data_IF_057655231818
#
_entry.id   IF_057655231818
#
_cell.length_a   1.000
_cell.length_b   1.000
_cell.length_c   1.000
_cell.angle_alpha   90.00
_cell.angle_beta   90.00
_cell.angle_gamma   90.00
#
_symmetry.space_group_name_H-M   'P 1'
#
loop_
_entity.id
_entity.type
_entity.pdbx_description
1 polymer ?
#
# COMPACT_ATOMS: atom_id res chain seq x y z
N UNK A 1 -64.78 13.03 38.78
CA UNK A 1 -64.60 12.18 37.67
C UNK A 1 -63.21 11.47 38.20
N UNK A 2 -63.51 10.46 38.51
CA UNK A 2 -62.12 9.15 38.52
C UNK A 2 -61.89 8.28 37.20
N UNK A 3 -60.53 9.03 36.32
CA UNK A 3 -60.10 8.11 35.24
C UNK A 3 -59.82 6.76 35.72
N UNK A 4 -60.87 5.24 35.05
CA UNK A 4 -60.74 4.36 35.44
C UNK A 4 -59.44 3.73 35.44
N UNK A 5 -58.93 3.07 36.65
CA UNK A 5 -57.79 2.62 36.57
C UNK A 5 -57.28 1.09 35.64
N UNK A 6 -58.70 0.85 34.95
CA UNK A 6 -58.47 0.39 34.23
C UNK A 6 -57.92 0.54 32.38
N UNK A 7 -58.46 2.00 32.34
CA UNK A 7 -57.82 2.84 31.08
C UNK A 7 -56.43 2.67 31.30
N UNK A 8 -55.87 3.37 32.09
CA UNK A 8 -54.65 3.64 32.40
C UNK A 8 -53.66 2.64 32.41
N UNK A 9 -54.54 1.20 32.58
CA UNK A 9 -53.50 -0.05 32.25
C UNK A 9 -53.47 -0.39 30.95
N UNK A 10 -54.60 -0.56 30.11
CA UNK A 10 -54.58 -0.20 28.91
C UNK A 10 -53.89 0.53 27.80
N UNK A 11 -53.89 1.89 28.49
CA UNK A 11 -52.84 2.95 27.78
C UNK A 11 -51.19 2.29 27.89
N UNK A 12 -51.25 1.67 28.78
CA UNK A 12 -49.70 1.17 29.24
C UNK A 12 -49.59 0.29 27.98
N UNK A 13 -50.22 -0.68 28.08
CA UNK A 13 -49.57 -1.59 27.17
C UNK A 13 -49.74 -1.66 25.44
N UNK A 14 -50.40 -0.45 25.86
CA UNK A 14 -50.53 -0.21 24.12
C UNK A 14 -49.44 0.74 23.66
N UNK A 15 -48.50 1.47 24.84
CA UNK A 15 -47.32 2.20 24.74
C UNK A 15 -46.13 1.31 24.61
N UNK A 16 -46.38 0.11 25.73
CA UNK A 16 -45.21 -1.26 25.46
C UNK A 16 -45.41 -1.28 23.84
N UNK A 17 -46.47 -2.03 24.01
CA UNK A 17 -46.37 -2.17 22.53
C UNK A 17 -45.86 -2.03 21.09
N UNK A 18 -46.42 -0.67 20.76
CA UNK A 18 -45.47 0.17 19.86
C UNK A 18 -44.08 0.67 19.68
N UNK A 19 -43.73 0.45 21.50
CA UNK A 19 -41.89 0.72 21.78
C UNK A 19 -41.40 -0.55 21.11
N UNK A 20 -42.06 -1.88 21.21
CA UNK A 20 -41.58 -3.09 20.70
C UNK A 20 -41.64 -3.20 19.44
N UNK A 21 -42.65 -2.69 18.61
CA UNK A 21 -42.79 -2.27 17.16
C UNK A 21 -41.81 -1.55 17.08
N UNK A 22 -41.17 -0.39 17.00
CA UNK A 22 -40.37 0.53 17.02
C UNK A 22 -39.10 0.30 17.05
N UNK A 23 -38.86 -0.46 18.04
CA UNK A 23 -37.64 -1.61 18.08
C UNK A 23 -37.28 -2.50 17.35
N UNK A 24 -38.19 -3.41 16.95
CA UNK A 24 -38.58 -4.53 16.10
C UNK A 24 -38.17 -3.92 14.25
N UNK A 25 -38.67 -2.50 13.87
CA UNK A 25 -38.61 -2.09 12.67
C UNK A 25 -37.33 -1.33 12.50
N UNK A 26 -36.39 -0.93 13.42
CA UNK A 26 -35.23 -0.35 13.74
C UNK A 26 -34.07 -1.19 13.78
N UNK A 27 -34.19 -2.65 14.39
CA UNK A 27 -33.31 -3.93 14.12
C UNK A 27 -33.46 -4.31 12.84
N UNK A 28 -34.49 -4.40 12.13
CA UNK A 28 -35.03 -5.10 10.87
C UNK A 28 -33.98 -4.14 9.71
N UNK A 29 -34.06 -2.81 10.19
CA UNK A 29 -33.38 -1.48 8.84
C UNK A 29 -31.89 -1.67 9.53
N UNK A 30 -31.40 -1.92 10.47
CA UNK A 30 -29.90 -2.25 10.78
C UNK A 30 -29.24 -3.50 10.24
N UNK A 31 -30.26 -4.30 10.19
CA UNK A 31 -29.97 -5.86 9.20
C UNK A 31 -29.79 -5.65 7.77
N UNK A 32 -30.61 -4.75 6.97
CA UNK A 32 -31.28 -4.16 5.92
C UNK A 32 -29.69 -3.69 5.40
N UNK A 33 -29.25 -2.67 5.88
CA UNK A 33 -28.27 -2.09 6.31
C UNK A 33 -26.97 -2.91 5.69
N UNK A 34 -26.69 -3.46 7.09
CA UNK A 34 -25.37 -4.12 6.77
C UNK A 34 -26.05 -4.77 6.01
N UNK A 35 -26.40 -5.69 5.35
CA UNK A 35 -26.36 -6.82 4.30
C UNK A 35 -26.64 -6.13 2.70
N UNK A 36 -27.07 -5.29 2.76
CA UNK A 36 -26.45 -3.78 2.06
C UNK A 36 -24.79 -4.01 1.48
N UNK A 37 -24.75 -3.41 3.27
CA UNK A 37 -22.95 -3.30 2.67
C UNK A 37 -22.28 -4.68 2.57
N UNK A 38 -22.29 -5.71 2.93
CA UNK A 38 -21.89 -7.49 3.07
C UNK A 38 -22.11 -7.34 1.15
N UNK A 39 -23.13 -7.10 0.86
CA UNK A 39 -23.00 -7.82 -0.94
C UNK A 39 -22.59 -6.97 -1.38
N UNK A 40 -22.42 -5.34 -1.37
CA UNK A 40 -21.79 -4.50 -1.96
C UNK A 40 -19.88 -4.42 -2.00
N UNK A 41 -19.95 -5.16 -0.98
CA UNK A 41 -18.29 -5.78 -0.32
C UNK A 41 -18.44 -6.56 -1.39
N UNK A 42 -18.99 -7.96 -1.23
CA UNK A 42 -18.62 -9.04 -1.74
C UNK A 42 -18.50 -8.61 -2.88
N UNK A 43 -19.29 -8.06 -4.02
CA UNK A 43 -19.62 -7.82 -5.10
C UNK A 43 -18.36 -7.24 -5.54
N UNK A 44 -17.54 -5.96 -5.01
CA UNK A 44 -16.31 -5.57 -5.51
C UNK A 44 -15.25 -6.62 -5.45
N UNK A 45 -15.46 -7.36 -4.32
CA UNK A 45 -14.21 -7.96 -4.16
C UNK A 45 -14.19 -9.48 -5.21
N UNK A 46 -15.63 -9.63 -6.12
CA UNK A 46 -15.29 -10.78 -7.20
C UNK A 46 -15.09 -10.02 -8.27
N UNK A 47 -15.77 -8.78 -8.43
CA UNK A 47 -15.54 -7.91 -9.95
C UNK A 47 -13.78 -7.57 -9.61
N UNK A 48 -12.97 -7.33 -8.69
CA UNK A 48 -11.47 -7.35 -8.64
C UNK A 48 -10.90 -8.41 -9.34
N UNK A 49 -10.63 -9.51 -8.39
CA UNK A 49 -10.02 -11.01 -8.65
C UNK A 49 -11.25 -11.42 -10.00
N UNK A 50 -11.95 -10.98 -10.46
CA UNK A 50 -12.20 -11.31 -11.93
C UNK A 50 -11.85 -10.70 -12.77
N UNK A 51 -11.08 -9.43 -13.05
CA UNK A 51 -10.72 -8.95 -14.07
C UNK A 51 -8.31 -8.77 -13.34
N UNK A 52 -8.36 -9.06 -12.38
CA UNK A 52 -6.93 -8.42 -12.02
C UNK A 52 -6.08 -9.86 -12.51
N UNK A 53 -6.37 -10.82 -12.89
CA UNK A 53 -5.29 -11.93 -13.07
C UNK A 53 -5.06 -11.97 -14.48
N UNK A 54 -6.08 -11.65 -15.38
CA UNK A 54 -5.78 -11.29 -16.65
C UNK A 54 -4.90 -10.08 -17.06
N UNK A 55 -5.47 -8.90 -16.22
CA UNK A 55 -4.92 -7.60 -17.00
C UNK A 55 -3.32 -7.93 -16.28
N UNK A 56 -3.43 -8.57 -15.22
CA UNK A 56 -1.74 -8.53 -14.46
C UNK A 56 -0.77 -9.04 -15.15
N UNK A 57 -1.29 -10.68 -16.11
CA UNK A 57 -0.51 -11.29 -17.23
C UNK A 57 -0.87 -10.38 -18.49
N UNK A 58 -1.31 -9.83 -18.84
CA UNK A 58 -1.41 -8.82 -20.17
C UNK A 58 -0.32 -8.00 -19.78
N UNK A 59 -0.43 -7.09 -18.50
CA UNK A 59 0.50 -5.93 -18.49
C UNK A 59 2.15 -6.77 -18.24
N UNK A 60 2.36 -7.53 -17.19
CA UNK A 60 3.90 -8.65 -17.62
C UNK A 60 4.10 -8.16 -18.85
N UNK A 61 3.49 -9.65 -19.42
CA UNK A 61 3.63 -9.85 -21.23
C UNK A 61 4.00 -8.82 -21.63
N UNK A 62 3.29 -7.47 -21.87
CA UNK A 62 3.77 -6.02 -22.38
C UNK A 62 5.50 -5.47 -21.90
N UNK A 63 5.40 -5.96 -20.60
CA UNK A 63 6.63 -5.94 -20.24
C UNK A 63 7.67 -6.21 -19.90
N UNK A 64 7.42 -7.30 -20.57
CA UNK A 64 8.67 -8.51 -20.85
C UNK A 64 9.47 -8.24 -22.45
N UNK A 65 10.69 -7.06 -21.51
CA UNK A 65 11.53 -7.02 -22.53
C UNK A 65 12.09 -8.44 -23.43
N UNK A 66 11.30 -8.22 -25.05
CA UNK A 66 11.46 -8.96 -26.01
C UNK A 66 13.18 -9.06 -26.00
N UNK A 67 13.84 -9.54 -25.26
CA UNK A 67 15.10 -9.77 -25.53
C UNK A 67 15.43 -10.56 -26.71
N UNK A 68 15.56 -9.62 -28.07
CA UNK A 68 15.85 -10.47 -28.93
C UNK A 68 17.12 -11.27 -29.09
N UNK A 69 16.85 -12.25 -29.60
CA UNK A 69 17.63 -13.40 -29.56
C UNK A 69 19.01 -13.31 -30.26
N UNK A 70 19.61 -11.93 -30.42
CA UNK A 70 20.88 -11.29 -30.93
C UNK A 70 21.56 -11.24 -30.27
N UNK A 71 22.08 -12.23 -28.75
CA UNK A 71 23.40 -12.23 -28.19
C UNK A 71 23.43 -13.77 -28.92
N UNK A 72 24.65 -13.99 -29.51
CA UNK A 72 24.79 -15.63 -30.40
C UNK A 72 25.13 -15.95 -28.73
N UNK A 73 24.74 -17.12 -28.78
CA UNK A 73 24.95 -17.80 -27.07
C UNK A 73 26.39 -18.60 -27.04
N UNK A 74 27.68 -17.75 -28.14
CA UNK A 74 28.99 -18.13 -27.86
C UNK A 74 29.66 -16.99 -27.24
N UNK A 75 29.04 -15.96 -26.95
CA UNK A 75 29.32 -15.12 -25.70
C UNK A 75 29.20 -14.86 -24.01
N UNK A 76 27.98 -16.05 -23.97
CA UNK A 76 28.04 -15.64 -22.58
C UNK A 76 28.62 -16.63 -21.73
N UNK A 77 29.80 -16.35 -21.20
CA UNK A 77 30.47 -16.39 -20.15
C UNK A 77 30.26 -16.48 -19.11
N UNK A 78 29.78 -17.95 -18.16
CA UNK A 78 28.95 -17.85 -17.06
C UNK A 78 29.62 -16.80 -16.21
N UNK A 79 29.21 -15.85 -15.62
CA UNK A 79 30.07 -15.23 -14.23
C UNK A 79 30.46 -16.20 -12.91
N UNK A 80 30.97 -16.92 -12.96
CA UNK A 80 31.94 -18.03 -11.82
C UNK A 80 32.72 -16.91 -11.16
N UNK A 81 31.93 -16.18 -10.49
CA UNK A 81 32.63 -16.20 -8.93
C UNK A 81 34.15 -15.81 -8.99
N UNK A 82 34.77 -14.79 -9.99
CA UNK A 82 35.55 -14.86 -9.35
C UNK A 82 36.10 -13.14 -8.67
N UNK A 83 35.77 -12.68 -7.73
CA UNK A 83 35.94 -11.56 -7.09
C UNK A 83 37.44 -10.90 -7.34
N UNK A 84 37.15 -10.29 -8.81
CA UNK A 84 38.65 -9.46 -9.56
C UNK A 84 37.13 -8.20 -9.59
N UNK A 85 37.65 -7.02 -9.25
CA UNK A 85 37.03 -5.91 -9.46
C UNK A 85 38.29 -4.93 -10.33
N UNK A 86 37.88 -6.22 -11.70
CA UNK A 86 38.70 -5.63 -12.74
C UNK A 86 37.30 -4.95 -13.73
N UNK A 87 37.54 -3.78 -13.35
CA UNK A 87 36.69 -3.00 -14.22
C UNK A 87 36.97 -2.69 -15.73
N UNK A 88 37.93 -3.84 -16.67
CA UNK A 88 38.44 -3.55 -17.40
C UNK A 88 37.26 -3.64 -18.77
N UNK A 89 37.03 -2.17 -19.25
CA UNK A 89 35.67 -2.35 -20.07
C UNK A 89 36.37 -2.18 -21.25
N UNK A 90 35.87 -3.17 -22.01
CA UNK A 90 36.09 -3.45 -23.52
C UNK A 90 35.96 -2.49 -23.95
N UNK A 91 36.36 -1.51 -24.87
CA UNK A 91 35.90 -0.49 -25.52
C UNK A 91 35.18 0.00 -26.73
N UNK A 92 33.74 -1.34 -26.08
CA UNK A 92 32.58 -1.24 -26.71
C UNK A 92 31.78 0.11 -27.13
N UNK A 93 31.81 0.49 -28.35
CA UNK A 93 30.53 1.92 -28.38
C UNK A 93 29.14 1.14 -27.30
N UNK A 94 28.71 2.59 -26.42
CA UNK A 94 26.71 2.09 -26.16
C UNK A 94 26.40 3.07 -26.71
N UNK A 95 25.39 2.15 -26.80
CA UNK A 95 24.22 3.13 -27.70
C UNK A 95 23.35 3.82 -26.74
N UNK A 96 23.05 4.95 -27.61
CA UNK A 96 22.55 6.20 -26.77
C UNK A 96 21.15 6.48 -27.13
N UNK A 97 20.23 6.34 -26.61
CA UNK A 97 19.04 6.84 -27.14
C UNK A 97 18.55 8.08 -26.65
N UNK A 98 18.27 9.17 -27.78
CA UNK A 98 17.71 10.01 -27.77
C UNK A 98 16.13 10.05 -27.36
N UNK A 99 15.69 10.70 -26.10
CA UNK A 99 14.37 10.33 -25.78
C UNK A 99 13.44 11.48 -26.57
N UNK A 100 13.93 12.32 -27.13
CA UNK A 100 13.06 14.08 -27.52
C UNK A 100 13.59 13.18 -28.91
N UNK A 101 14.26 12.47 -29.62
CA UNK A 101 14.30 12.48 -30.96
C UNK A 101 13.91 11.29 -31.66
N UNK A 102 14.03 10.30 -30.65
CA UNK A 102 13.77 8.51 -30.81
C UNK A 102 15.16 8.22 -31.33
N UNK A 103 16.34 8.99 -31.41
CA UNK A 103 17.54 8.57 -32.15
C UNK A 103 17.89 7.84 -31.58
N UNK A 104 18.73 6.64 -32.23
CA UNK A 104 19.52 5.17 -31.41
C UNK A 104 20.87 5.70 -31.91
N UNK A 105 21.98 6.59 -31.40
CA UNK A 105 23.28 6.56 -31.72
C UNK A 105 24.26 5.86 -31.15
N UNK A 106 25.18 5.28 -31.66
CA UNK A 106 25.82 4.54 -31.08
C UNK A 106 27.22 5.87 -30.76
N UNK A 107 27.61 5.83 -29.78
CA UNK A 107 28.65 6.66 -28.79
C UNK A 107 29.89 6.66 -29.14
N UNK A 108 31.10 6.49 -29.39
CA UNK A 108 32.53 6.01 -29.21
C UNK A 108 33.24 6.32 -28.37
N UNK A 109 33.51 5.32 -26.95
CA UNK A 109 34.07 5.76 -25.65
C UNK A 109 35.61 6.70 -26.28
N UNK A 110 35.34 7.73 -25.55
CA UNK A 110 36.78 8.20 -25.34
C UNK A 110 37.59 8.15 -24.29
N UNK A 111 38.33 6.81 -23.92
CA UNK A 111 38.78 6.70 -23.13
C UNK A 111 39.89 8.06 -22.47
N UNK A 112 39.77 8.44 -21.76
CA UNK A 112 40.91 10.05 -21.20
C UNK A 112 41.70 9.05 -19.78
N UNK A 113 42.96 9.02 -20.15
CA UNK A 113 44.15 8.37 -19.34
C UNK A 113 44.25 9.12 -18.90
N UNK A 114 43.78 9.20 -17.65
CA UNK A 114 44.67 10.48 -16.53
C UNK A 114 45.41 9.27 -16.01
N UNK A 115 47.01 10.14 -15.90
CA UNK A 115 47.99 10.20 -15.35
C UNK A 115 47.90 10.26 -13.46
N UNK A 116 46.97 10.53 -13.04
CA UNK A 116 46.56 10.93 -11.68
C UNK A 116 45.77 9.58 -11.21
N UNK A 117 46.18 9.05 -9.92
CA UNK A 117 45.60 7.81 -9.79
C UNK A 117 44.77 8.47 -8.55
N UNK A 118 43.69 8.31 -8.87
CA UNK A 118 42.27 9.15 -8.35
C UNK A 118 42.25 7.90 -6.76
N UNK A 119 42.57 8.24 -5.43
CA UNK A 119 42.04 7.80 -4.10
C UNK A 119 40.71 7.90 -4.00
N UNK A 120 40.51 6.80 -3.75
CA UNK A 120 38.90 6.38 -4.00
C UNK A 120 38.40 7.42 -2.11
N UNK A 121 37.63 8.19 -2.50
CA UNK A 121 36.70 9.11 -1.36
C UNK A 121 36.61 7.81 -0.08
N UNK A 122 36.28 8.72 1.00
CA UNK A 122 35.61 7.71 2.36
C UNK A 122 34.21 7.46 1.82
N UNK A 123 33.91 6.08 1.85
CA UNK A 123 32.11 6.28 1.73
C UNK A 123 31.25 7.32 2.40
N UNK A 124 30.61 8.17 1.64
CA UNK A 124 30.05 9.02 2.39
C UNK A 124 28.14 9.15 2.25
N UNK A 125 27.55 8.81 3.29
CA UNK A 125 25.92 8.97 3.03
C UNK A 125 25.35 10.05 2.59
N UNK A 126 24.37 10.38 1.68
CA UNK A 126 23.83 11.64 1.39
C UNK A 126 22.96 12.15 2.70
N UNK A 127 23.89 13.18 2.86
CA UNK A 127 23.11 14.21 3.77
C UNK A 127 22.26 15.55 3.16
N UNK A 128 20.93 15.60 3.22
CA UNK A 128 20.12 16.72 2.66
C UNK A 128 21.16 17.86 3.48
N UNK A 129 21.18 18.83 2.98
CA UNK A 129 21.67 20.11 3.55
C UNK A 129 20.64 20.78 4.19
N UNK A 130 20.43 21.24 5.54
CA UNK A 130 19.29 21.95 6.70
C UNK A 130 19.85 22.98 6.99
N UNK A 131 19.22 24.47 6.67
CA UNK A 131 20.05 25.45 7.13
C UNK A 131 18.95 26.09 9.14
N UNK A 132 18.04 24.94 9.18
CA UNK A 132 17.77 24.90 10.52
C UNK A 132 17.49 23.27 11.49
N UNK A 133 17.62 23.30 12.30
CA UNK A 133 17.13 21.80 12.91
C UNK A 133 15.71 21.38 12.67
N UNK A 134 15.83 19.91 12.16
CA UNK A 134 14.23 19.54 12.08
C UNK A 134 14.40 18.61 13.07
N UNK A 135 13.17 18.71 13.80
CA UNK A 135 12.94 18.49 15.22
C UNK A 135 12.51 16.92 14.59
N UNK A 136 12.87 15.97 14.81
CA UNK A 136 11.86 14.18 14.76
C UNK A 136 11.05 14.05 15.86
N UNK A 137 10.11 13.98 16.16
CA UNK A 137 9.34 13.22 17.42
C UNK A 137 9.42 12.32 17.72
N UNK A 138 9.57 11.59 18.82
CA UNK A 138 10.35 10.91 19.66
C UNK A 138 11.04 9.47 18.75
N UNK A 139 11.77 8.71 19.01
CA UNK A 139 12.37 8.25 18.30
C UNK A 139 11.91 6.84 17.55
N UNK A 140 11.96 6.35 16.28
CA UNK A 140 11.44 5.90 15.64
C UNK A 140 11.02 4.45 15.98
N UNK A 141 9.83 4.43 16.86
CA UNK A 141 8.77 3.55 17.12
C UNK A 141 8.52 1.70 16.10
N UNK A 142 8.93 2.48 15.05
CA UNK A 142 9.12 1.47 13.84
C UNK A 142 10.32 1.56 12.98
N UNK A 143 10.90 -0.29 12.79
CA UNK A 143 11.79 -0.11 11.62
C UNK A 143 11.62 0.31 10.41
N UNK A 144 12.01 0.90 9.21
CA UNK A 144 11.72 1.12 8.02
C UNK A 144 12.20 0.30 6.87
N UNK A 145 12.96 -0.20 7.08
CA UNK A 145 14.16 -0.92 6.41
C UNK A 145 15.48 -1.45 7.04
N UNK A 146 16.03 -2.74 6.92
CA UNK A 146 17.57 -2.89 7.28
C UNK A 146 17.93 -2.35 6.48
N UNK A 147 18.76 -1.25 7.21
CA UNK A 147 20.14 -0.79 6.49
C UNK A 147 20.95 -2.05 6.32
N UNK A 148 21.72 -2.13 4.98
CA UNK A 148 22.98 -2.74 4.77
C UNK A 148 22.79 -4.19 4.69
N UNK A 149 21.07 -4.45 4.48
CA UNK A 149 20.80 -6.08 4.64
C UNK A 149 22.17 -6.93 4.15
N UNK A 150 22.40 -6.79 2.75
CA UNK A 150 23.42 -7.62 2.08
C UNK A 150 24.90 -7.39 2.44
N UNK A 151 24.72 -6.54 3.33
CA UNK A 151 26.82 -6.52 3.74
C UNK A 151 27.41 -7.25 4.84
N UNK A 152 27.94 -8.46 4.73
CA UNK A 152 28.75 -9.05 5.75
C UNK A 152 29.14 -8.72 6.67
N UNK A 153 28.26 -8.69 7.63
CA UNK A 153 28.66 -8.30 9.19
C UNK A 153 28.22 -7.12 9.24
N UNK A 154 27.25 -6.89 8.70
CA UNK A 154 26.27 -6.03 9.50
C UNK A 154 25.13 -6.99 10.74
N UNK A 155 25.29 -6.34 11.47
CA UNK A 155 24.38 -6.67 13.08
C UNK A 155 23.01 -6.82 12.92
N UNK A 156 22.65 -6.87 11.58
CA UNK A 156 21.18 -6.48 11.69
C UNK A 156 20.30 -7.04 12.60
N UNK A 157 20.55 -8.58 13.20
CA UNK A 157 19.64 -9.04 14.54
C UNK A 157 19.62 -8.15 15.54
N UNK A 158 20.58 -7.30 15.79
CA UNK A 158 20.87 -6.46 16.71
C UNK A 158 19.83 -5.17 16.73
N UNK A 159 19.96 -4.85 15.34
CA UNK A 159 19.06 -3.66 15.08
C UNK A 159 17.72 -4.05 15.24
N UNK A 160 16.77 -4.98 14.74
CA UNK A 160 15.58 -5.35 14.65
C UNK A 160 15.55 -5.60 16.27
N UNK A 161 16.34 -6.05 17.20
CA UNK A 161 15.70 -6.27 18.53
C UNK A 161 15.50 -4.22 19.62
N UNK A 162 16.28 -3.29 18.80
CA UNK A 162 16.07 -2.30 18.99
C UNK A 162 14.69 -1.68 19.22
N UNK A 163 13.96 -2.00 18.19
CA UNK A 163 12.84 -1.75 17.63
C UNK A 163 11.26 -2.65 17.98
N UNK A 164 10.71 -1.87 18.56
CA UNK A 164 9.47 -2.71 18.82
C UNK A 164 8.55 -3.11 17.39
N UNK A 165 8.23 -2.48 16.25
CA UNK A 165 7.54 -2.70 15.28
C UNK A 165 8.65 -2.24 14.08
N UNK A 166 7.98 -3.57 12.80
CA UNK A 166 8.51 -3.21 11.59
C UNK A 166 7.76 -3.29 10.63
N UNK A 167 7.74 -1.79 9.89
CA UNK A 167 6.98 -1.82 8.68
C UNK A 167 6.58 -2.73 7.63
N UNK A 168 7.62 -3.28 7.19
CA UNK A 168 7.20 -4.76 6.44
C UNK A 168 7.34 -5.85 7.09
N UNK A 169 6.67 -5.67 8.22
CA UNK A 169 6.09 -7.24 8.94
C UNK A 169 4.46 -6.34 9.39
N UNK A 170 4.36 -5.39 10.35
CA UNK A 170 3.53 -5.21 10.84
C UNK A 170 2.44 -4.49 10.28
N UNK A 171 3.01 -3.54 9.37
CA UNK A 171 2.24 -2.70 7.85
C UNK A 171 1.86 -3.67 6.69
N UNK A 172 2.30 -4.40 6.36
CA UNK A 172 1.96 -5.20 4.94
C UNK A 172 0.42 -5.11 5.08
N UNK A 173 -0.26 -4.30 4.33
CA UNK A 173 -1.49 -4.32 4.05
C UNK A 173 -1.35 -4.62 3.03
N UNK A 174 -2.09 -5.50 2.61
CA UNK A 174 -2.52 -6.20 1.10
C UNK A 174 -3.17 -4.38 0.96
N UNK A 175 -2.92 -3.82 -0.43
CA UNK A 175 -3.23 -2.92 -0.93
C UNK A 175 -4.48 -3.46 -1.82
N UNK A 176 -5.13 -4.60 -2.56
CA UNK A 176 -6.13 -4.68 -3.12
C UNK A 176 -7.25 -5.10 -2.02
N UNK A 177 -6.73 -5.25 -0.69
CA UNK A 177 -8.07 -4.76 0.87
C UNK A 177 -8.12 -3.32 0.77
N UNK A 178 -7.36 -2.59 0.61
CA UNK A 178 -7.92 -1.22 0.52
C UNK A 178 -8.27 -0.98 -0.92
N UNK A 179 -7.93 -0.96 -2.02
CA UNK A 179 -8.94 -1.04 -2.86
C UNK A 179 -9.95 -1.06 -3.33
N UNK A 180 -10.47 -2.40 -2.79
CA UNK A 180 -11.78 -3.30 -2.84
C UNK A 180 -12.42 -2.75 -2.14
N UNK A 181 -11.94 -1.96 -0.71
CA UNK A 181 -12.74 -1.50 0.24
C UNK A 181 -13.10 -0.18 -0.15
N UNK A 182 -12.69 0.93 -0.57
CA UNK A 182 -12.51 2.03 -1.49
C UNK A 182 -13.94 2.04 -2.11
N UNK A 183 -13.74 1.15 -3.46
CA UNK A 183 -14.92 1.40 -4.51
C UNK A 183 -15.66 0.61 -3.86
N UNK A 184 -15.95 -0.12 -2.84
CA UNK A 184 -16.84 -0.75 -1.83
C UNK A 184 -17.56 0.33 -1.86
N UNK A 185 -17.20 1.40 -0.76
CA UNK A 185 -17.45 2.67 -0.12
C UNK A 185 -18.12 3.25 -1.24
N UNK A 186 -17.30 4.20 -2.01
CA UNK A 186 -17.72 4.24 -3.55
C UNK A 186 -19.06 4.10 -4.39
N UNK A 187 -19.48 2.92 -3.98
CA UNK A 187 -20.85 2.30 -4.53
C UNK A 187 -22.03 2.36 -3.35
N UNK A 188 -21.48 2.06 -2.55
CA UNK A 188 -21.95 2.32 -0.76
C UNK A 188 -22.38 4.13 -0.94
N UNK A 189 -21.83 4.90 -1.44
CA UNK A 189 -22.12 6.50 -1.27
C UNK A 189 -23.28 6.77 -2.19
N UNK A 190 -22.76 6.53 -3.66
CA UNK A 190 -23.45 6.53 -4.89
C UNK A 190 -25.12 5.60 -4.39
N UNK A 191 -24.92 4.97 -3.43
CA UNK A 191 -26.50 3.90 -3.01
C UNK A 191 -27.23 4.95 -1.61
N UNK A 192 -26.56 6.37 -1.68
CA UNK A 192 -27.22 7.60 -0.58
C UNK A 192 -26.75 6.57 0.79
N UNK A 193 -25.60 5.69 1.25
CA UNK A 193 -26.14 5.50 2.76
C UNK A 193 -24.68 6.95 3.04
N UNK A 194 -24.67 6.83 4.12
CA UNK A 194 -23.62 7.89 5.02
C UNK A 194 -22.58 7.57 5.43
N UNK A 195 -21.69 7.77 5.55
CA UNK A 195 -20.20 7.60 5.83
C UNK A 195 -19.89 6.94 7.31
N UNK A 196 -20.89 7.66 8.30
CA UNK A 196 -20.66 7.22 9.76
C UNK A 196 -21.84 5.72 9.71
N UNK A 197 -22.71 5.94 9.10
CA UNK A 197 -23.80 4.38 8.64
C UNK A 197 -22.90 3.50 8.38
N UNK A 198 -21.97 3.40 7.45
CA UNK A 198 -21.00 2.73 6.75
C UNK A 198 -19.78 1.98 7.73
N UNK A 199 -19.50 3.09 8.74
CA UNK A 199 -18.16 3.11 9.57
C UNK A 199 -18.60 2.07 10.87
N UNK A 200 -20.56 2.94 11.71
CA UNK A 200 -20.70 2.30 12.10
C UNK A 200 -20.61 0.27 12.38
N UNK A 201 -21.02 0.13 11.41
CA UNK A 201 -21.56 -1.46 11.01
C UNK A 201 -19.82 -1.88 11.21
N UNK A 202 -19.01 -1.50 10.49
CA UNK A 202 -17.83 -2.18 10.65
C UNK A 202 -17.27 -3.36 9.70
N UNK A 203 -18.28 -3.72 8.64
CA UNK A 203 -17.97 -4.16 7.71
C UNK A 203 -16.86 -4.02 6.71
N UNK A 204 -16.50 -2.87 6.45
CA UNK A 204 -15.41 -2.37 5.52
C UNK A 204 -14.41 -2.56 6.05
N UNK A 205 -13.25 -3.01 5.58
CA UNK A 205 -11.43 -3.78 6.37
C UNK A 205 -11.94 -1.39 6.37
N UNK A 206 -10.27 -1.27 7.75
CA UNK A 206 -10.21 -0.33 7.96
C UNK A 206 -8.91 0.02 7.18
N UNK A 207 -9.05 1.31 6.41
CA UNK A 207 -8.10 1.82 5.47
C UNK A 207 -6.88 2.55 6.55
N UNK A 208 -7.10 2.52 7.66
CA UNK A 208 -6.16 3.21 8.50
C UNK A 208 -6.20 2.91 9.58
N UNK A 209 -4.92 2.42 10.21
CA UNK A 209 -4.91 1.97 11.18
C UNK A 209 -4.83 3.09 11.66
N UNK A 210 -5.93 3.30 12.98
CA UNK A 210 -5.58 4.42 13.95
C UNK A 210 -5.44 3.89 15.43
N UNK A 211 -4.83 3.89 16.05
CA UNK A 211 -4.65 3.39 17.82
C UNK A 211 -5.70 3.49 18.33
N UNK A 212 -6.32 4.58 17.99
CA UNK A 212 -7.56 5.63 19.39
C UNK A 212 -8.73 5.42 17.95
N UNK A 213 -9.29 6.00 17.21
CA UNK A 213 -10.53 5.54 16.18
C UNK A 213 -10.31 4.40 14.93
N UNK A 214 -11.63 4.07 15.37
CA UNK A 214 -12.29 3.40 14.24
C UNK A 214 -13.06 3.85 12.84
N UNK A 215 -12.59 3.84 11.86
CA UNK A 215 -13.18 4.35 11.06
C UNK A 215 -12.77 4.30 9.62
N UNK A 216 -13.39 4.36 8.72
CA UNK A 216 -12.63 4.27 7.46
C UNK A 216 -12.51 5.86 6.64
N UNK A 217 -12.65 7.10 7.53
CA UNK A 217 -13.20 7.81 6.60
C UNK A 217 -12.56 9.24 7.71
N UNK A 218 -11.97 9.17 8.78
CA UNK A 218 -11.52 10.39 10.45
C UNK A 218 -9.98 10.71 9.56
N UNK A 219 -9.64 10.27 8.71
CA UNK A 219 -8.09 11.11 7.53
C UNK A 219 -8.65 11.52 6.68
N UNK A 220 -9.60 11.37 6.21
CA UNK A 220 -10.60 12.29 4.73
C UNK A 220 -10.84 13.47 4.86
N UNK A 221 -11.60 13.68 6.52
CA UNK A 221 -12.09 14.80 6.53
C UNK A 221 -11.10 15.87 7.57
N UNK A 222 -10.02 15.18 7.59
CA UNK A 222 -8.65 15.99 8.95
C UNK A 222 -7.60 16.66 7.54
N UNK A 223 -7.93 16.75 6.77
CA UNK A 223 -6.65 17.28 5.87
C UNK A 223 -7.17 19.32 5.45
#
# INVERSE_FOLDING_TARGET
MDVSADEAYDEAEQQVARRMQDIEDRLLAEEQERDTIRETYSNAWNKFYEWEPQYCRSLLMSLQCVLSDRVNDDTVTPLSGSNKDAMEVDGCPFEVLDTQTGLLTALDVEEVDTETIFVPHPKYEACTPASQIIATDDGPKWLASIPYADEPGFPWRELLRCYRHWHWQDCIRDPDVGLIALEALHKLEAGSMSHNTINAHGVLASLFPNNEQKGLVSRLYNR
#
